data_IF_827956385242
#
_entry.id   IF_827956385242
#
_cell.length_a   1.000
_cell.length_b   1.000
_cell.length_c   1.000
_cell.angle_alpha   90.00
_cell.angle_beta   90.00
_cell.angle_gamma   90.00
#
_symmetry.space_group_name_H-M   'P 1'
#
loop_
_entity.id
_entity.type
_entity.pdbx_description
1 polymer ?
#
# COMPACT_ATOMS: atom_id res chain seq x y z
N UNK A 1 -10.46 -17.34 47.10
CA UNK A 1 -10.72 -16.18 46.16
C UNK A 1 -11.03 -16.51 45.14
N UNK A 2 -12.46 -16.11 44.58
CA UNK A 2 -13.11 -16.76 42.97
C UNK A 2 -12.29 -16.14 41.84
N UNK A 3 -11.99 -17.06 41.41
CA UNK A 3 -11.17 -16.81 40.17
C UNK A 3 -11.77 -16.01 39.00
N UNK A 4 -13.07 -15.89 39.09
CA UNK A 4 -13.49 -15.31 38.46
C UNK A 4 -13.54 -13.58 38.30
N UNK A 5 -13.15 -13.12 39.79
CA UNK A 5 -12.88 -11.80 40.00
C UNK A 5 -11.00 -11.36 39.51
N UNK A 6 -10.18 -12.78 39.56
CA UNK A 6 -8.99 -12.64 39.33
C UNK A 6 -8.92 -12.53 37.17
N UNK A 7 -9.71 -13.31 36.51
CA UNK A 7 -10.13 -13.14 35.19
C UNK A 7 -10.94 -11.62 34.57
N UNK A 8 -11.43 -11.35 35.70
CA UNK A 8 -12.36 -9.68 35.31
C UNK A 8 -11.07 -8.99 35.36
N UNK A 9 -10.53 -8.80 36.59
CA UNK A 9 -9.41 -7.85 36.89
C UNK A 9 -8.12 -7.75 35.87
N UNK A 10 -7.58 -8.96 35.22
CA UNK A 10 -7.13 -9.39 34.12
C UNK A 10 -7.46 -8.70 32.79
N UNK A 11 -9.15 -9.16 32.87
CA UNK A 11 -9.52 -8.65 31.63
C UNK A 11 -10.17 -6.93 31.45
N UNK A 12 -9.98 -6.22 31.98
CA UNK A 12 -10.31 -4.83 32.73
C UNK A 12 -8.40 -4.44 32.23
N UNK A 13 -7.81 -5.21 32.93
CA UNK A 13 -6.27 -3.93 32.79
C UNK A 13 -6.29 -4.61 31.49
N UNK A 14 -5.94 -5.61 30.83
CA UNK A 14 -5.75 -5.47 29.41
C UNK A 14 -6.51 -4.77 28.29
N UNK A 15 -8.00 -4.83 28.76
CA UNK A 15 -8.48 -3.38 27.79
C UNK A 15 -8.24 -2.27 27.70
N UNK A 16 -7.60 -2.04 29.38
CA UNK A 16 -7.20 -0.66 29.56
C UNK A 16 -6.13 -0.28 29.03
N UNK A 17 -4.93 -1.50 29.07
CA UNK A 17 -3.58 -1.54 28.31
C UNK A 17 -3.82 -1.36 26.79
N UNK A 18 -4.45 -1.93 26.18
CA UNK A 18 -5.22 -1.80 24.70
C UNK A 18 -5.42 -0.57 24.38
N UNK A 19 -6.15 0.26 24.84
CA UNK A 19 -6.96 1.09 24.88
C UNK A 19 -5.66 2.92 25.55
N UNK A 20 -4.91 2.13 26.39
CA UNK A 20 -3.75 3.16 26.27
C UNK A 20 -2.64 3.33 25.69
N UNK A 21 -2.36 2.06 24.48
CA UNK A 21 -2.01 2.01 23.67
C UNK A 21 -2.66 2.83 22.23
N UNK A 22 -3.87 2.28 22.09
CA UNK A 22 -4.25 3.02 21.03
C UNK A 22 -4.25 4.72 21.24
N UNK A 23 -4.42 5.01 22.15
CA UNK A 23 -4.54 6.52 22.58
C UNK A 23 -3.15 7.13 22.18
N UNK A 24 -2.29 6.13 22.84
CA UNK A 24 -0.77 7.10 22.92
C UNK A 24 -0.04 6.65 21.05
N UNK A 25 -0.62 5.83 20.27
CA UNK A 25 -0.50 5.79 19.02
C UNK A 25 -1.27 6.95 18.41
N UNK A 26 -2.58 7.31 18.15
CA UNK A 26 -3.14 8.24 17.84
C UNK A 26 -2.42 9.61 18.42
N UNK A 27 -2.04 9.75 20.05
CA UNK A 27 -1.77 11.14 19.60
C UNK A 27 0.24 11.17 19.19
N UNK A 28 0.46 10.16 18.63
CA UNK A 28 2.00 9.78 17.68
C UNK A 28 1.66 10.10 16.58
N UNK A 29 0.75 9.70 15.92
CA UNK A 29 0.02 9.97 14.42
C UNK A 29 0.10 11.40 14.61
N UNK A 30 -0.42 11.97 14.91
CA UNK A 30 -1.19 13.51 15.46
C UNK A 30 0.13 14.43 15.41
N UNK A 31 1.21 14.20 16.24
CA UNK A 31 2.31 14.82 16.49
C UNK A 31 3.34 14.66 15.57
N UNK A 32 3.54 13.42 14.21
CA UNK A 32 4.20 13.28 13.22
C UNK A 32 3.71 13.65 11.95
N UNK A 33 2.44 14.00 12.44
CA UNK A 33 1.69 14.92 11.21
C UNK A 33 2.59 15.71 10.06
N UNK A 34 2.91 15.96 9.44
CA UNK A 34 3.26 16.70 9.02
C UNK A 34 2.56 18.25 8.74
N UNK A 35 2.26 18.79 9.25
CA UNK A 35 1.04 19.78 9.56
C UNK A 35 0.93 20.77 7.95
N UNK A 36 2.24 20.75 7.24
CA UNK A 36 2.72 21.31 5.98
C UNK A 36 3.58 20.38 5.40
N UNK A 37 3.68 20.08 4.00
CA UNK A 37 5.24 19.37 3.78
C UNK A 37 5.71 20.34 3.43
N UNK A 38 6.87 21.07 3.80
CA UNK A 38 7.53 22.11 3.52
C UNK A 38 8.02 22.27 2.43
N UNK A 39 8.32 21.06 1.40
CA UNK A 39 9.16 21.47 0.51
C UNK A 39 8.09 20.52 -0.65
N UNK A 40 8.09 21.62 -2.02
CA UNK A 40 7.60 21.40 -3.33
C UNK A 40 8.77 20.04 -3.67
N UNK A 41 8.42 19.48 -4.18
CA UNK A 41 9.34 18.60 -5.44
C UNK A 41 9.45 19.38 -6.72
N UNK A 42 10.71 19.88 -7.07
CA UNK A 42 10.97 19.90 -8.17
C UNK A 42 11.78 18.98 -9.05
N UNK A 43 11.74 19.54 -10.45
CA UNK A 43 12.44 18.68 -10.93
C UNK A 43 12.09 16.68 -11.61
N UNK A 44 10.84 16.54 -11.20
CA UNK A 44 10.15 15.23 -11.38
C UNK A 44 10.31 14.99 -12.65
N UNK A 45 10.44 15.78 -13.58
CA UNK A 45 10.16 15.43 -15.04
C UNK A 45 9.00 14.68 -15.34
N UNK A 46 8.66 14.04 -16.36
CA UNK A 46 7.52 13.02 -16.87
C UNK A 46 8.21 12.20 -17.91
N UNK A 47 7.33 10.86 -17.40
CA UNK A 47 7.29 9.96 -18.77
C UNK A 47 6.51 10.11 -19.88
N UNK A 48 6.44 9.35 -20.93
CA UNK A 48 5.22 8.61 -22.16
C UNK A 48 4.92 7.89 -21.67
N UNK A 49 4.50 6.80 -20.65
CA UNK A 49 3.65 5.80 -20.00
C UNK A 49 4.60 5.15 -19.05
N UNK A 50 3.53 4.81 -17.91
CA UNK A 50 3.52 3.83 -17.21
C UNK A 50 3.11 2.57 -16.82
N UNK A 51 4.09 1.66 -16.52
CA UNK A 51 3.06 0.15 -16.81
C UNK A 51 3.18 -0.41 -15.49
N UNK A 52 2.06 -1.11 -14.82
CA UNK A 52 2.45 -1.57 -13.53
C UNK A 52 1.55 -2.55 -13.62
N UNK A 53 2.51 -4.01 -13.32
CA UNK A 53 2.52 -5.36 -13.20
C UNK A 53 2.13 -5.62 -12.21
N UNK A 54 1.30 -6.22 -11.73
CA UNK A 54 0.90 -7.06 -10.05
C UNK A 54 1.29 -8.00 -10.39
N UNK A 55 2.36 -8.56 -9.73
CA UNK A 55 2.90 -9.36 -9.32
C UNK A 55 2.64 -10.46 -7.61
N UNK A 56 1.94 -10.05 -7.23
CA UNK A 56 1.36 -10.08 -6.25
C UNK A 56 0.13 -9.31 -5.54
N UNK A 57 -1.13 -10.24 -5.64
CA UNK A 57 -2.45 -9.42 -5.31
C UNK A 57 -3.35 -10.72 -5.16
N UNK A 58 -4.17 -10.69 -4.00
CA UNK A 58 -5.29 -11.63 -3.52
C UNK A 58 -5.73 -12.28 -4.99
N UNK A 59 -6.17 -11.97 -5.58
CA UNK A 59 -7.55 -12.20 -6.70
C UNK A 59 -6.06 -12.79 -8.39
N UNK A 60 -6.61 -13.53 -9.00
CA UNK A 60 -5.37 -14.47 -10.06
C UNK A 60 -7.14 -14.35 -11.22
N UNK A 61 -6.13 -14.13 -12.61
CA UNK A 61 -7.38 -14.54 -13.68
C UNK A 61 -7.75 -16.16 -13.08
N UNK A 62 -8.93 -16.94 -13.60
CA UNK A 62 -8.91 -18.00 -13.71
C UNK A 62 -8.32 -19.18 -14.86
N UNK A 63 -7.52 -19.88 -14.06
CA UNK A 63 -7.31 -21.03 -15.10
C UNK A 63 -5.64 -20.72 -15.48
N UNK A 64 -4.99 -19.86 -14.96
CA UNK A 64 -3.70 -19.01 -15.08
C UNK A 64 -2.23 -19.46 -14.48
N UNK A 65 -2.63 -20.22 -13.69
CA UNK A 65 -1.57 -21.13 -12.84
C UNK A 65 -0.46 -19.91 -11.71
N UNK A 66 -1.27 -18.69 -12.01
CA UNK A 66 -0.45 -17.66 -10.71
C UNK A 66 -1.40 -17.81 -9.86
N UNK A 67 -0.11 -17.72 -8.36
CA UNK A 67 -0.57 -17.78 -7.41
C UNK A 67 -0.98 -16.26 -6.79
N UNK A 68 -2.25 -16.46 -6.06
CA UNK A 68 -2.75 -15.59 -5.55
C UNK A 68 -2.44 -15.64 -3.85
N UNK A 69 -2.37 -14.15 -2.96
CA UNK A 69 -1.95 -14.39 -1.58
C UNK A 69 -2.92 -12.94 -1.26
N UNK A 70 -2.76 -13.03 0.24
CA UNK A 70 -3.74 -11.56 0.69
C UNK A 70 -1.90 -10.50 0.78
N UNK A 71 -1.88 -10.21 -0.08
CA UNK A 71 -0.02 -8.92 -0.13
C UNK A 71 -0.56 -8.47 -1.44
N UNK A 72 0.90 -6.94 -1.63
CA UNK A 72 1.09 -6.71 -2.64
C UNK A 72 2.92 -6.48 -2.92
N UNK A 73 2.35 -6.83 -4.37
CA UNK A 73 4.13 -6.54 -5.08
C UNK A 73 3.79 -5.99 -6.33
N UNK A 74 3.89 -5.03 -6.97
CA UNK A 74 4.36 -4.29 -8.44
C UNK A 74 5.37 -4.19 -8.93
N UNK A 75 5.37 -4.94 -9.99
CA UNK A 75 6.45 -4.38 -11.26
C UNK A 75 6.06 -3.27 -11.86
N UNK A 76 6.50 -1.71 -11.86
CA UNK A 76 6.19 -0.60 -12.51
C UNK A 76 8.04 -0.26 -13.22
N UNK A 77 7.11 -0.10 -14.08
CA UNK A 77 8.57 0.64 -15.33
C UNK A 77 7.60 1.68 -16.02
N UNK A 78 8.77 2.67 -16.03
CA UNK A 78 8.22 3.81 -16.62
C UNK A 78 9.73 4.73 -16.68
N UNK A 79 9.92 5.84 -17.61
CA UNK A 79 11.30 5.90 -18.14
C UNK A 79 12.35 4.95 -17.82
N UNK A 80 12.22 4.07 -18.52
CA UNK A 80 13.68 3.24 -18.76
C UNK A 80 13.90 2.50 -17.36
N UNK A 81 12.87 2.73 -16.07
CA UNK A 81 13.31 2.36 -15.10
C UNK A 81 12.54 1.08 -14.77
N UNK A 82 12.93 0.28 -14.05
CA UNK A 82 12.56 -0.97 -13.40
C UNK A 82 12.15 -1.40 -11.95
N UNK A 83 10.89 -0.29 -11.10
CA UNK A 83 10.88 -0.65 -9.53
C UNK A 83 10.13 -1.48 -8.75
N UNK A 84 10.41 -2.43 -8.25
CA UNK A 84 9.28 -3.40 -7.52
C UNK A 84 8.83 -2.48 -6.61
N UNK A 85 7.64 -2.61 -6.09
CA UNK A 85 6.42 -1.78 -5.27
C UNK A 85 6.25 -2.99 -4.48
N UNK A 86 6.54 -2.88 -2.65
CA UNK A 86 6.07 -3.99 -2.15
C UNK A 86 6.52 -5.40 -2.58
N UNK A 87 6.67 -6.76 -1.33
CA UNK A 87 7.47 -7.84 -1.57
C UNK A 87 6.22 -8.86 -1.44
N UNK A 88 5.19 -8.42 -1.12
CA UNK A 88 4.31 -9.61 -0.95
C UNK A 88 4.00 -10.28 0.49
N UNK A 89 3.61 -11.27 1.30
CA UNK A 89 3.78 -11.91 1.75
C UNK A 89 4.26 -12.88 2.59
N UNK A 90 4.68 -14.10 1.42
CA UNK A 90 5.45 -15.22 1.49
C UNK A 90 6.55 -15.38 1.10
N UNK A 91 7.80 -14.30 0.93
CA UNK A 91 8.98 -13.97 1.02
C UNK A 91 9.40 -14.79 1.74
N UNK A 92 9.36 -15.48 2.77
CA UNK A 92 10.20 -16.18 3.59
C UNK A 92 9.68 -17.97 3.23
N UNK A 93 8.74 -18.06 2.54
CA UNK A 93 8.79 -19.66 1.77
C UNK A 93 9.96 -19.57 0.54
N UNK A 94 10.62 -20.82 0.73
CA UNK A 94 11.77 -21.18 -0.74
C UNK A 94 10.70 -21.21 -1.86
N UNK A 95 9.74 -20.67 -2.22
CA UNK A 95 8.78 -20.50 -3.68
C UNK A 95 7.98 -19.47 -3.19
N UNK A 96 8.09 -18.11 -3.06
CA UNK A 96 7.16 -17.40 -2.93
C UNK A 96 6.41 -16.93 -4.16
N UNK A 97 4.92 -16.44 -3.55
CA UNK A 97 3.95 -16.07 -4.60
C UNK A 97 4.28 -15.12 -5.49
N UNK A 98 5.69 -14.18 -4.72
CA UNK A 98 5.98 -13.22 -6.05
C UNK A 98 7.40 -13.61 -6.85
N UNK A 99 8.05 -14.67 -6.39
CA UNK A 99 8.81 -15.44 -7.72
C UNK A 99 7.90 -16.29 -8.65
N UNK A 100 7.25 -17.18 -8.08
CA UNK A 100 6.88 -17.93 -8.84
C UNK A 100 5.77 -17.50 -10.01
N UNK A 101 5.20 -16.44 -9.81
CA UNK A 101 4.36 -15.35 -10.93
C UNK A 101 5.54 -14.27 -11.60
N UNK A 102 6.30 -13.98 -11.01
CA UNK A 102 7.24 -13.53 -11.68
C UNK A 102 8.32 -14.42 -12.76
N UNK A 103 8.26 -15.27 -12.61
CA UNK A 103 8.64 -16.73 -13.47
C UNK A 103 7.68 -16.94 -14.59
N UNK A 104 6.58 -17.17 -14.03
CA UNK A 104 5.27 -17.38 -15.06
C UNK A 104 5.34 -16.36 -15.77
N UNK A 105 4.99 -15.02 -15.52
CA UNK A 105 4.48 -13.93 -16.21
C UNK A 105 6.43 -13.10 -17.12
N UNK A 106 7.02 -13.69 -16.71
CA UNK A 106 8.26 -13.66 -17.99
C UNK A 106 9.04 -12.30 -17.30
N UNK A 107 8.86 -11.78 -15.81
CA UNK A 107 9.19 -10.48 -15.34
C UNK A 107 10.08 -10.88 -14.27
N UNK A 108 11.40 -10.95 -15.03
CA UNK A 108 13.15 -11.35 -13.95
C UNK A 108 13.02 -10.29 -13.01
N UNK A 109 13.49 -10.79 -11.39
CA UNK A 109 13.63 -9.56 -10.29
C UNK A 109 14.84 -9.39 -10.31
N UNK A 110 15.94 -9.81 -11.46
CA UNK A 110 17.46 -9.42 -10.85
C UNK A 110 17.71 -8.37 -11.56
N UNK A 111 16.66 -7.48 -12.50
CA UNK A 111 17.18 -6.42 -12.93
C UNK A 111 16.94 -5.30 -12.64
N UNK A 112 16.17 -4.69 -11.20
CA UNK A 112 15.73 -3.93 -10.68
C UNK A 112 16.50 -2.51 -10.74
N UNK A 113 15.74 -1.26 -10.95
CA UNK A 113 16.54 0.04 -10.74
C UNK A 113 16.33 0.69 -8.88
N UNK A 114 15.11 0.29 -8.61
CA UNK A 114 14.31 0.04 -6.91
C UNK A 114 14.07 -0.67 -6.81
N UNK A 115 13.69 -0.88 -5.37
CA UNK A 115 12.74 -1.26 -4.15
C UNK A 115 12.24 0.26 -3.58
N UNK A 116 10.68 0.25 -3.34
CA UNK A 116 9.87 1.00 -2.40
C UNK A 116 8.75 -0.38 -1.95
N UNK A 117 9.34 0.34 -0.18
CA UNK A 117 8.70 -0.44 0.72
C UNK A 117 7.51 0.66 0.82
N UNK A 118 6.10 0.46 0.91
CA UNK A 118 5.08 1.15 1.03
C UNK A 118 5.11 1.44 2.63
N UNK A 119 5.35 0.18 3.30
CA UNK A 119 5.46 0.33 4.68
C UNK A 119 5.38 -0.89 5.44
N UNK A 120 5.81 -1.05 6.94
CA UNK A 120 6.46 -2.44 7.09
C UNK A 120 5.45 -3.38 8.04
N UNK A 121 4.34 -3.80 7.04
CA UNK A 121 3.23 -4.84 7.34
C UNK A 121 3.88 -5.67 6.91
N UNK A 122 3.26 -7.28 7.22
CA UNK A 122 3.86 -8.46 6.89
C UNK A 122 3.46 -9.50 5.17
N UNK A 123 2.83 -8.53 4.75
CA UNK A 123 2.02 -8.82 3.38
C UNK A 123 2.93 -7.72 2.26
N UNK A 124 3.33 -6.82 2.77
CA UNK A 124 4.26 -6.02 2.07
C UNK A 124 5.92 -5.55 2.21
N UNK A 125 6.41 -6.90 3.12
CA UNK A 125 7.60 -6.89 3.54
C UNK A 125 7.97 -8.41 3.15
N UNK A 126 7.57 -9.63 2.97
CA UNK A 126 7.62 -10.59 2.32
C UNK A 126 7.61 -11.87 3.86
N UNK A 127 6.56 -11.62 4.77
CA UNK A 127 6.38 -12.29 5.79
C UNK A 127 6.38 -11.51 7.35
N UNK A 128 5.68 -12.00 8.24
CA UNK A 128 5.87 -11.54 9.59
C UNK A 128 7.34 -12.13 10.30
N UNK A 129 8.42 -12.79 10.10
CA UNK A 129 9.48 -12.63 9.94
C UNK A 129 10.37 -11.32 9.49
N UNK A 130 10.17 -11.12 8.34
CA UNK A 130 10.80 -9.87 7.94
C UNK A 130 10.48 -8.64 8.62
N UNK A 131 8.85 -8.65 8.49
CA UNK A 131 8.28 -7.00 9.33
C UNK A 131 8.95 -7.34 10.71
N UNK A 132 9.42 -8.67 11.62
CA UNK A 132 9.76 -8.46 13.30
C UNK A 132 11.09 -7.99 13.14
N UNK A 133 11.54 -8.52 11.95
CA UNK A 133 13.53 -8.08 11.78
C UNK A 133 13.45 -6.90 11.26
N UNK A 134 12.79 -6.03 10.69
CA UNK A 134 12.48 -4.45 9.75
C UNK A 134 13.29 -5.05 8.89
N UNK A 135 13.25 -5.54 8.07
CA UNK A 135 13.29 -5.99 6.60
C UNK A 135 12.31 -6.65 5.58
N UNK A 136 12.95 -6.67 4.21
CA UNK A 136 12.19 -7.60 3.68
C UNK A 136 12.81 -8.36 2.59
N UNK A 137 12.06 -9.32 2.05
CA UNK A 137 12.49 -10.55 1.26
C UNK A 137 11.63 -10.81 0.38
N UNK A 138 12.58 -11.31 -0.92
CA UNK A 138 11.20 -12.04 -2.27
C UNK A 138 11.11 -12.90 -2.10
N UNK A 139 12.21 -14.17 -1.20
CA UNK A 139 12.03 -15.62 -1.09
C UNK A 139 13.56 -16.00 -0.20
N UNK A 140 13.47 -16.89 0.11
CA UNK A 140 14.27 -17.80 1.26
C UNK A 140 15.53 -18.04 -0.12
N UNK A 141 16.25 -17.10 0.42
CA UNK A 141 17.56 -17.39 -0.37
C UNK A 141 18.03 -17.22 -1.67
N UNK A 142 17.72 -16.96 -2.41
CA UNK A 142 17.68 -16.63 -3.80
C UNK A 142 17.80 -15.48 -4.85
N UNK A 143 16.89 -14.63 -4.61
CA UNK A 143 16.99 -13.31 -5.63
C UNK A 143 16.97 -11.82 -4.76
N UNK A 144 17.74 -12.11 -3.63
CA UNK A 144 17.67 -10.89 -2.85
C UNK A 144 18.38 -9.79 -3.81
N UNK A 145 17.93 -8.60 -3.85
CA UNK A 145 18.55 -7.38 -4.50
C UNK A 145 19.65 -6.99 -4.19
N UNK A 146 20.74 -7.17 -5.13
CA UNK A 146 22.17 -6.81 -4.71
C UNK A 146 22.43 -5.59 -5.14
N UNK A 147 22.76 -4.52 -4.13
CA UNK A 147 23.16 -2.54 -4.65
C UNK A 147 22.24 -2.25 -5.49
N UNK A 148 21.41 -2.41 -5.01
CA UNK A 148 19.78 -1.83 -5.96
C UNK A 148 19.20 -0.72 -4.46
N UNK A 149 19.26 0.26 -5.01
CA UNK A 149 18.57 1.43 -3.48
C UNK A 149 17.18 1.24 -3.16
N UNK A 150 17.23 1.05 -2.22
CA UNK A 150 15.34 0.70 -1.77
C UNK A 150 14.94 1.69 -0.40
N UNK A 151 14.12 2.44 -1.07
CA UNK A 151 13.32 3.46 -0.59
C UNK A 151 12.55 2.95 0.06
N UNK A 152 12.73 3.22 1.84
CA UNK A 152 11.73 2.60 2.93
C UNK A 152 11.06 3.82 3.52
N UNK A 153 9.98 3.59 4.42
CA UNK A 153 8.93 4.56 5.33
C UNK A 153 9.65 4.96 6.74
N UNK A 154 10.75 3.83 6.87
CA UNK A 154 11.10 4.06 8.16
C UNK A 154 12.47 3.27 8.19
N UNK A 155 13.17 3.46 9.77
CA UNK A 155 14.32 2.74 9.44
C UNK A 155 14.09 0.91 9.34
N UNK A 156 14.66 0.29 8.14
CA UNK A 156 15.03 -1.36 8.44
C UNK A 156 16.35 -1.34 7.59
N UNK A 157 16.72 -2.43 7.44
CA UNK A 157 18.06 -2.71 7.02
C UNK A 157 17.94 -4.17 6.08
N UNK A 158 18.79 -4.35 5.38
CA UNK A 158 18.98 -4.90 4.62
C UNK A 158 19.94 -5.62 4.18
N UNK A 159 20.72 -7.05 3.70
CA UNK A 159 22.09 -7.84 3.54
C UNK A 159 22.43 -7.01 2.57
N UNK A 160 21.53 -6.95 1.57
CA UNK A 160 22.53 -6.36 0.28
C UNK A 160 21.88 -5.38 -0.55
N UNK A 161 20.47 -4.90 0.03
CA UNK A 161 20.26 -3.57 -0.61
C UNK A 161 20.42 -2.51 -0.06
N UNK A 162 20.95 -1.55 -1.16
CA UNK A 162 21.39 -0.27 -0.40
C UNK A 162 19.85 0.53 0.34
N UNK A 163 19.60 0.49 1.61
CA UNK A 163 18.59 1.39 2.01
C UNK A 163 18.72 2.96 2.34
N UNK A 164 17.65 3.14 1.30
CA UNK A 164 17.48 5.01 1.58
C UNK A 164 16.07 5.12 2.61
N UNK A 165 16.50 5.59 3.91
CA UNK A 165 15.32 5.93 4.65
C UNK A 165 14.52 7.28 4.12
N UNK A 166 13.14 7.37 3.57
CA UNK A 166 12.44 8.42 3.12
C UNK A 166 12.08 9.26 4.38
N UNK A 167 12.57 10.18 4.04
CA UNK A 167 11.82 11.62 5.05
C UNK A 167 11.33 12.65 4.73
N UNK A 168 11.60 12.80 3.45
CA UNK A 168 11.11 14.20 2.67
C UNK A 168 10.90 13.47 1.19
N UNK A 169 9.82 14.39 0.38
CA UNK A 169 9.44 13.70 -1.06
C UNK A 169 11.26 13.55 -1.89
N UNK A 170 11.10 12.40 -2.39
CA UNK A 170 12.38 12.08 -2.94
C UNK A 170 11.67 11.84 -4.64
N UNK A 171 13.09 12.55 -5.53
CA UNK A 171 12.79 11.89 -6.96
C UNK A 171 13.80 10.41 -6.97
N UNK A 172 12.84 9.50 -7.50
CA UNK A 172 13.86 8.36 -7.61
C UNK A 172 14.14 7.97 -9.24
N UNK A 173 13.62 8.80 -9.92
CA UNK A 173 13.79 8.39 -11.22
C UNK A 173 12.95 9.34 -12.30
N UNK A 174 13.31 8.98 -13.50
CA UNK A 174 12.46 10.02 -14.46
C UNK A 174 10.78 10.02 -14.10
N UNK A 175 10.53 11.21 -14.38
CA UNK A 175 9.07 10.97 -13.43
C UNK A 175 8.56 10.50 -12.56
N UNK A 176 9.05 9.85 -11.51
CA UNK A 176 9.10 8.76 -10.54
C UNK A 176 9.45 9.55 -9.37
N UNK A 177 8.28 9.57 -8.24
CA UNK A 177 8.93 10.18 -6.83
C UNK A 177 8.24 9.29 -6.02
N UNK A 178 9.33 8.65 -4.58
CA UNK A 178 8.42 8.63 -3.62
C UNK A 178 7.85 9.64 -2.72
N UNK A 179 6.41 9.71 -1.92
CA UNK A 179 6.10 10.70 -1.23
C UNK A 179 6.84 10.57 0.22
N UNK A 180 6.83 11.66 0.76
CA UNK A 180 7.18 11.32 2.71
C UNK A 180 6.26 10.86 3.42
N UNK A 181 6.35 9.77 3.92
CA UNK A 181 6.16 8.70 5.14
C UNK A 181 4.79 9.58 5.63
N UNK A 182 3.43 9.25 6.07
CA UNK A 182 2.46 9.69 6.44
C UNK A 182 2.04 9.08 7.69
N UNK A 183 1.78 9.39 9.09
CA UNK A 183 1.55 8.32 9.54
C UNK A 183 0.15 7.90 9.94
N UNK A 184 -0.03 6.54 10.21
CA UNK A 184 -1.22 5.83 9.90
C UNK A 184 -1.11 5.44 11.76
N UNK A 185 -2.78 4.56 12.06
CA UNK A 185 -3.02 4.13 13.41
C UNK A 185 -4.16 3.26 12.97
N UNK A 186 -3.64 2.07 13.29
CA UNK A 186 -4.68 0.29 13.29
C UNK A 186 -4.96 -0.02 14.39
N UNK A 187 -6.12 -0.49 15.08
CA UNK A 187 -6.35 -0.54 16.63
C UNK A 187 -5.64 -1.76 16.98
N UNK A 188 -5.49 -2.65 16.09
CA UNK A 188 -5.10 -3.92 16.82
C UNK A 188 -3.02 -4.16 16.02
N UNK A 189 -2.95 -3.90 15.11
CA UNK A 189 -1.37 -3.58 15.10
C UNK A 189 -0.54 -2.39 14.93
N UNK A 190 -1.29 -1.37 15.92
CA UNK A 190 -0.96 -0.07 15.63
C UNK A 190 -0.17 1.01 15.11
N UNK A 191 1.03 1.88 15.23
CA UNK A 191 1.11 2.77 14.56
C UNK A 191 2.06 2.15 13.46
N UNK A 192 1.79 3.07 12.14
CA UNK A 192 2.32 2.59 11.05
C UNK A 192 2.73 3.87 10.49
N UNK A 193 3.79 3.69 9.90
CA UNK A 193 4.38 5.11 8.72
C UNK A 193 4.24 4.02 7.42
N UNK A 194 3.78 5.42 6.31
CA UNK A 194 3.35 4.30 4.46
C UNK A 194 3.81 6.00 3.69
N UNK A 195 4.20 5.42 2.96
CA UNK A 195 4.83 5.94 1.48
C UNK A 195 4.15 5.71 0.52
N UNK A 196 3.65 6.56 -0.23
CA UNK A 196 3.51 6.28 -1.64
C UNK A 196 4.41 6.16 -2.97
N UNK A 197 4.10 5.87 -3.90
CA UNK A 197 5.22 6.20 -5.27
C UNK A 197 3.75 7.05 -6.13
N UNK A 198 4.89 7.91 -6.89
CA UNK A 198 3.80 8.76 -7.85
C UNK A 198 4.91 8.91 -9.05
N UNK A 199 3.82 8.73 -10.21
CA UNK A 199 4.49 8.66 -11.70
C UNK A 199 3.98 9.92 -12.90
N UNK A 200 4.76 10.62 -12.90
CA UNK A 200 3.96 12.07 -13.74
C UNK A 200 4.00 11.19 -14.94
N UNK A 201 2.78 11.06 -15.64
CA UNK A 201 2.63 10.97 -17.35
C UNK A 201 2.11 11.78 -18.12
N UNK A 202 2.70 12.03 -19.05
CA UNK A 202 2.93 13.06 -19.84
C UNK A 202 1.67 13.40 -20.71
N UNK A 203 1.18 14.36 -20.45
CA UNK A 203 -0.27 14.57 -20.97
C UNK A 203 -1.43 13.76 -19.98
N UNK A 204 -1.06 13.09 -19.50
CA UNK A 204 -2.11 12.34 -18.46
C UNK A 204 -2.40 12.71 -16.92
N UNK A 205 -1.16 13.36 -16.46
CA UNK A 205 -0.73 14.03 -15.02
C UNK A 205 -0.22 12.82 -14.17
N UNK A 206 -0.70 12.80 -12.67
CA UNK A 206 -0.16 11.68 -11.86
C UNK A 206 -0.61 10.71 -11.60
N UNK A 207 -0.12 9.24 -11.42
CA UNK A 207 -0.59 8.47 -11.07
C UNK A 207 0.13 7.70 -9.81
N UNK A 208 -0.62 8.25 -8.73
CA UNK A 208 -0.64 7.57 -7.19
C UNK A 208 -0.80 6.54 -6.60
N UNK A 209 0.24 5.91 -6.18
CA UNK A 209 0.62 4.32 -6.02
C UNK A 209 0.67 3.77 -4.53
N UNK A 210 -0.48 3.42 -4.14
CA UNK A 210 -0.30 3.08 -2.62
C UNK A 210 -0.39 1.63 -2.07
N UNK A 211 0.04 1.61 -1.11
CA UNK A 211 0.24 0.28 -0.49
C UNK A 211 -0.66 -0.40 -0.09
N UNK A 212 -1.61 0.12 1.35
CA UNK A 212 -2.79 0.20 1.94
C UNK A 212 -3.29 1.48 1.96
N UNK A 213 -2.77 2.47 2.04
CA UNK A 213 -3.82 3.83 2.21
C UNK A 213 -3.85 3.92 3.73
N UNK A 214 -2.59 2.82 4.68
CA UNK A 214 -2.79 3.12 6.45
C UNK A 214 -3.23 4.96 7.03
N UNK A 215 -2.76 6.20 5.97
CA UNK A 215 -2.56 7.02 6.96
C UNK A 215 -3.88 8.14 6.23
N UNK A 216 -4.74 7.11 5.56
CA UNK A 216 -6.39 7.58 4.71
C UNK A 216 -6.06 8.50 3.69
N UNK A 217 -6.75 7.89 2.43
CA UNK A 217 -6.27 8.58 1.02
C UNK A 217 -6.13 10.38 0.77
N UNK A 218 -7.36 10.12 1.38
CA UNK A 218 -7.49 11.73 1.62
C UNK A 218 -6.46 12.76 1.94
N UNK A 219 -5.52 12.10 2.56
CA UNK A 219 -4.32 12.83 3.37
C UNK A 219 -3.44 12.28 2.20
N UNK A 220 -3.31 11.23 2.06
CA UNK A 220 -1.96 11.03 0.84
C UNK A 220 -2.76 11.95 -0.26
N UNK A 221 -3.55 12.11 -0.70
CA UNK A 221 -3.76 13.29 -1.65
C UNK A 221 -3.48 14.65 -1.61
N UNK A 222 -3.72 14.99 -0.36
CA UNK A 222 -3.61 16.13 0.34
C UNK A 222 -2.30 16.28 0.47
N UNK A 223 -1.37 15.51 0.73
CA UNK A 223 0.15 15.77 0.55
C UNK A 223 0.37 15.36 -0.47
N UNK A 224 0.44 15.06 -1.81
CA UNK A 224 0.23 14.68 -3.31
C UNK A 224 0.23 16.35 -3.65
N UNK A 225 -0.97 16.79 -3.65
CA UNK A 225 -1.21 18.13 -4.09
C UNK A 225 -0.04 19.07 -3.26
N UNK A 226 -0.09 19.02 -2.11
CA UNK A 226 1.26 20.12 -1.60
C UNK A 226 2.64 19.96 -2.19
N UNK A 227 2.88 18.87 -2.25
CA UNK A 227 4.44 18.42 -2.93
C UNK A 227 4.64 18.49 -4.35
N UNK A 228 3.28 18.53 -4.99
CA UNK A 228 3.42 18.41 -6.45
C UNK A 228 2.23 19.03 -7.07
N UNK A 229 2.68 20.10 -7.81
CA UNK A 229 1.19 20.94 -8.80
C UNK A 229 0.71 20.32 -10.00
N UNK A 230 0.63 19.16 -9.91
CA UNK A 230 -0.12 18.30 -11.17
C UNK A 230 -1.04 17.21 -10.74
N UNK A 231 -1.98 16.85 -11.56
CA UNK A 231 -3.40 17.14 -11.52
C UNK A 231 -3.13 15.10 -10.69
N UNK A 232 -3.56 14.80 -10.06
CA UNK A 232 -3.90 12.97 -9.99
C UNK A 232 -4.93 12.82 -10.56
N UNK A 233 -4.43 11.60 -11.50
CA UNK A 233 -5.43 11.36 -12.72
C UNK A 233 -5.60 9.69 -12.44
N UNK A 234 -4.74 9.17 -11.31
CA UNK A 234 -4.80 7.82 -11.16
C UNK A 234 -4.61 7.73 -10.26
N UNK A 235 -5.58 6.30 -9.52
CA UNK A 235 -5.50 6.12 -7.92
C UNK A 235 -5.26 4.65 -7.74
N UNK A 236 -3.70 3.84 -7.76
CA UNK A 236 -3.86 2.43 -7.58
C UNK A 236 -3.31 2.10 -6.46
N UNK A 237 -3.75 1.20 -5.87
CA UNK A 237 -3.55 -0.07 -5.15
C UNK A 237 -4.49 -0.21 -3.89
N UNK A 238 -3.78 -0.30 -2.74
CA UNK A 238 -4.96 -0.21 -1.45
C UNK A 238 -5.48 1.03 -0.76
N UNK A 239 -6.85 0.67 -0.26
CA UNK A 239 -7.47 2.18 0.13
C UNK A 239 -7.52 1.98 1.96
N UNK A 240 -7.33 0.50 1.90
CA UNK A 240 -8.14 0.06 3.36
C UNK A 240 -9.58 0.03 3.60
N UNK A 241 -10.56 -0.15 3.03
CA UNK A 241 -11.46 -0.01 3.39
C UNK A 241 -12.58 -1.25 3.67
N UNK A 242 -12.44 -2.14 4.83
CA UNK A 242 -12.49 -3.10 5.02
C UNK A 242 -14.08 -2.73 5.54
N UNK A 243 -14.90 -2.58 4.97
CA UNK A 243 -16.11 -1.96 5.02
C UNK A 243 -17.61 -3.54 5.23
N UNK A 244 -17.77 -3.20 7.04
CA UNK A 244 -18.85 -4.41 7.67
C UNK A 244 -19.97 -4.08 7.51
N UNK A 245 -20.55 -4.48 5.87
CA UNK A 245 -21.81 -4.35 5.16
C UNK A 245 -22.60 -6.02 5.72
N UNK A 246 -24.07 -5.93 5.94
CA UNK A 246 -24.57 -7.05 6.44
C UNK A 246 -24.23 -7.98 5.56
N UNK A 247 -24.51 -9.02 6.01
CA UNK A 247 -23.85 -10.36 5.34
C UNK A 247 -22.60 -10.64 4.18
N UNK A 248 -21.68 -10.15 4.71
CA UNK A 248 -20.01 -9.65 3.94
C UNK A 248 -19.54 -10.81 5.50
N UNK A 249 -18.81 -11.74 5.10
CA UNK A 249 -17.97 -12.41 5.68
C UNK A 249 -17.20 -11.46 6.47
N UNK A 250 -16.80 -11.82 7.97
CA UNK A 250 -15.66 -11.40 8.63
C UNK A 250 -13.85 -12.02 7.74
N UNK A 251 -13.68 -11.02 7.49
CA UNK A 251 -12.17 -11.11 7.22
C UNK A 251 -10.83 -10.85 7.72
N UNK A 252 -9.62 -11.79 8.20
CA UNK A 252 -8.68 -10.95 8.77
C UNK A 252 -8.23 -9.55 9.14
N UNK A 253 -8.37 -8.99 7.68
CA UNK A 253 -8.06 -7.53 6.94
C UNK A 253 -9.18 -6.89 7.88
N UNK A 254 -10.42 -7.19 8.06
CA UNK A 254 -11.75 -6.20 8.12
C UNK A 254 -11.61 -6.22 9.65
N UNK A 255 -10.66 -6.60 10.23
CA UNK A 255 -10.86 -6.74 11.42
C UNK A 255 -9.52 -6.48 12.35
N UNK A 256 -8.21 -6.96 11.67
CA UNK A 256 -7.07 -6.98 12.23
C UNK A 256 -6.40 -5.28 11.81
N UNK A 257 -6.86 -4.91 10.47
CA UNK A 257 -6.66 -3.60 9.84
C UNK A 257 -7.31 -2.68 9.84
N UNK A 258 -8.66 -2.74 10.75
CA UNK A 258 -9.50 -1.71 11.09
C UNK A 258 -8.65 -0.42 11.77
N UNK A 259 -8.68 0.59 11.40
CA UNK A 259 -7.93 2.12 11.62
C UNK A 259 -8.42 2.13 13.09
N UNK A 260 -10.10 1.49 13.31
CA UNK A 260 -10.96 2.11 14.75
C UNK A 260 -10.88 1.17 15.22
N UNK A 261 -11.41 1.30 16.63
CA UNK A 261 -11.51 -0.19 17.90
C UNK A 261 -12.83 -0.80 16.97
N UNK A 262 -12.93 -2.26 17.28
CA UNK A 262 -13.89 -3.37 16.88
C UNK A 262 -15.24 -2.80 16.81
N UNK A 263 -15.40 -1.98 18.19
CA UNK A 263 -17.17 -1.13 17.87
C UNK A 263 -17.28 0.12 17.02
N UNK A 264 -16.66 0.48 16.36
CA UNK A 264 -16.53 1.24 15.13
C UNK A 264 -16.20 1.00 14.00
N UNK A 265 -16.27 -0.26 12.92
CA UNK A 265 -16.17 -0.55 12.07
C UNK A 265 -16.27 0.54 11.05
N UNK A 266 -15.28 0.25 10.05
CA UNK A 266 -14.92 1.05 8.73
C UNK A 266 -16.60 0.66 8.26
N UNK A 267 -17.22 1.93 7.91
CA UNK A 267 -18.66 1.86 7.48
C UNK A 267 -18.80 2.71 6.18
N UNK A 268 -20.18 1.72 5.53
CA UNK A 268 -20.30 2.29 4.28
C UNK A 268 -20.09 3.81 3.90
N UNK A 269 -20.89 4.62 5.03
CA UNK A 269 -20.74 6.20 4.68
C UNK A 269 -18.98 6.59 4.70
N UNK A 270 -18.17 5.98 5.55
CA UNK A 270 -16.83 6.02 5.10
C UNK A 270 -15.79 5.89 4.35
N UNK A 271 -16.44 4.78 3.57
CA UNK A 271 -16.11 4.95 2.21
C UNK A 271 -16.50 5.46 0.99
N UNK A 272 -18.29 6.01 1.10
CA UNK A 272 -18.55 6.45 0.48
C UNK A 272 -17.78 8.15 -0.12
N UNK A 273 -17.84 8.54 1.53
CA UNK A 273 -16.61 10.29 1.74
C UNK A 273 -15.47 9.80 1.00
N UNK A 274 -14.65 8.62 1.18
CA UNK A 274 -13.34 8.65 0.36
C UNK A 274 -13.57 8.45 -0.81
N UNK A 275 -14.91 7.61 -1.88
CA UNK A 275 -15.53 8.01 -3.15
C UNK A 275 -15.29 9.11 -3.31
N UNK A 276 -15.67 10.12 -2.78
CA UNK A 276 -16.49 11.47 -3.18
C UNK A 276 -15.05 12.00 -3.00
N UNK A 277 -14.22 12.05 -2.27
CA UNK A 277 -13.02 12.50 -2.21
C UNK A 277 -12.38 12.23 -3.27
N UNK A 278 -11.83 10.94 -3.86
CA UNK A 278 -10.96 10.62 -4.97
C UNK A 278 -11.96 11.39 -5.86
N UNK A 279 -13.05 11.43 -6.59
CA UNK A 279 -14.01 11.43 -7.52
C UNK A 279 -13.62 13.33 -7.78
N UNK A 280 -13.87 14.31 -6.39
CA UNK A 280 -13.49 15.59 -7.02
C UNK A 280 -12.12 16.27 -7.43
N UNK A 281 -11.66 15.03 -7.49
CA UNK A 281 -10.08 15.73 -8.48
C UNK A 281 -10.27 15.03 -9.34
N UNK A 282 -10.97 14.49 -10.26
CA UNK A 282 -11.57 13.81 -11.46
C UNK A 282 -10.47 12.81 -11.40
N UNK A 283 -10.02 11.84 -11.31
CA UNK A 283 -9.67 10.86 -12.02
C UNK A 283 -10.06 9.90 -13.20
N UNK A 284 -9.03 9.79 -14.02
CA UNK A 284 -9.22 9.26 -15.79
C UNK A 284 -8.92 7.16 -14.98
N UNK A 285 -8.55 6.92 -14.08
CA UNK A 285 -8.48 5.87 -13.48
C UNK A 285 -8.10 5.64 -12.49
N UNK A 286 -9.05 4.53 -11.75
CA UNK A 286 -8.96 3.83 -10.38
C UNK A 286 -8.84 2.36 -10.50
N UNK A 287 -7.45 1.97 -10.00
CA UNK A 287 -7.13 0.36 -9.88
C UNK A 287 -7.56 -0.02 -8.84
N UNK A 288 -8.25 -0.69 -7.87
CA UNK A 288 -7.80 -0.99 -6.37
C UNK A 288 -7.04 -2.62 -6.32
N UNK A 289 -6.30 -2.69 -5.31
CA UNK A 289 -5.44 -3.80 -4.76
C UNK A 289 -6.97 -4.55 -3.91
N UNK A 290 -7.06 -6.43 -4.19
CA UNK A 290 -7.77 -7.05 -3.88
C UNK A 290 -7.72 -7.55 -2.72
N UNK A 291 -6.45 -6.87 -2.05
CA UNK A 291 -6.55 -7.81 -0.51
C UNK A 291 -6.69 -7.22 0.38
N UNK A 292 -7.03 -5.72 0.46
CA UNK A 292 -7.45 -4.94 2.13
C UNK A 292 -8.71 -4.02 2.30
N UNK A 293 -9.79 -4.44 1.50
CA UNK A 293 -10.97 -4.44 1.27
C UNK A 293 -12.01 -5.10 1.06
N UNK A 294 -13.02 -5.07 0.94
CA UNK A 294 -14.48 -6.16 1.27
C UNK A 294 -14.81 -6.14 -0.23
N UNK A 295 -15.94 -6.98 -1.02
CA UNK A 295 -16.70 -7.05 -2.05
C UNK A 295 -17.63 -5.50 -1.83
N UNK A 296 -18.13 -4.99 -0.73
CA UNK A 296 -19.13 -4.14 -1.10
C UNK A 296 -18.41 -2.81 -1.39
N UNK A 297 -17.03 -2.59 -1.12
CA UNK A 297 -16.00 -1.59 -1.34
C UNK A 297 -15.99 -1.69 -3.12
N UNK A 298 -15.48 -2.68 -3.31
CA UNK A 298 -15.70 -2.99 -5.18
C UNK A 298 -16.53 -2.53 -5.82
N UNK A 299 -17.72 -3.11 -5.27
CA UNK A 299 -18.85 -3.04 -5.89
C UNK A 299 -19.59 -1.44 -5.91
N UNK A 300 -18.98 -1.01 -4.45
CA UNK A 300 -19.12 0.52 -4.60
C UNK A 300 -18.53 1.73 -6.08
N UNK A 301 -17.04 1.28 -5.66
CA UNK A 301 -16.17 2.28 -6.79
C UNK A 301 -16.74 1.73 -8.28
N UNK A 302 -16.62 0.15 -8.34
CA UNK A 302 -17.57 -0.10 -9.93
C UNK A 302 -18.56 0.91 -10.28
N UNK A 303 -19.58 0.87 -9.37
CA UNK A 303 -20.96 1.49 -9.69
C UNK A 303 -20.43 3.01 -9.70
N UNK A 304 -19.92 3.71 -8.81
CA UNK A 304 -19.12 5.44 -9.03
C UNK A 304 -18.65 5.40 -10.46
N UNK A 305 -17.53 4.76 -10.83
CA UNK A 305 -16.42 5.13 -11.55
C UNK A 305 -16.48 4.29 -13.13
N UNK A 306 -17.68 3.27 -12.90
CA UNK A 306 -18.00 2.95 -14.33
C UNK A 306 -16.31 2.24 -15.11
N UNK A 307 -16.36 2.56 -16.23
CA UNK A 307 -15.07 2.05 -16.56
C UNK A 307 -13.74 2.72 -16.45
N UNK A 308 -13.95 3.29 -15.71
CA UNK A 308 -12.76 4.04 -14.74
C UNK A 308 -11.94 3.02 -13.97
N UNK A 309 -13.07 2.09 -13.31
CA UNK A 309 -12.81 1.46 -12.17
C UNK A 309 -12.27 -0.05 -12.54
N UNK A 310 -11.08 -0.72 -12.20
CA UNK A 310 -10.74 -2.58 -11.88
C UNK A 310 -10.14 -2.10 -10.97
N UNK A 311 -10.55 -3.68 -10.54
CA UNK A 311 -9.82 -4.19 -9.60
C UNK A 311 -8.76 -5.07 -9.92
N UNK A 312 -7.47 -5.23 -9.30
CA UNK A 312 -6.42 -5.58 -10.11
C UNK A 312 -6.29 -7.08 -9.92
N UNK A 313 -5.53 -7.65 -10.58
CA UNK A 313 -5.61 -9.16 -10.39
C UNK A 313 -3.87 -9.54 -10.45
N UNK A 314 -3.63 -10.06 -10.38
CA UNK A 314 -1.44 -10.91 -10.93
C UNK A 314 -2.06 -11.33 -12.31
N UNK A 315 -0.90 -10.27 -12.36
CA UNK A 315 -0.83 -11.02 -14.51
C UNK A 315 -1.26 -9.38 -15.35
N UNK A 316 -2.10 -9.17 -14.57
CA UNK A 316 -3.55 -7.98 -15.38
C UNK A 316 -2.49 -6.63 -15.46
N UNK A 317 -1.78 -6.66 -16.28
CA UNK A 317 -0.99 -5.04 -16.75
C UNK A 317 -1.66 -4.13 -16.41
N UNK A 318 -1.72 -2.86 -15.64
CA UNK A 318 -2.22 -1.60 -16.15
C UNK A 318 -1.29 -0.64 -17.02
N UNK A 319 -1.56 -0.53 -18.13
CA UNK A 319 -0.82 1.06 -18.57
C UNK A 319 -1.55 1.59 -18.81
N UNK A 320 -0.73 3.10 -18.74
CA UNK A 320 -1.21 4.31 -18.77
C UNK A 320 -0.28 5.46 -19.68
N UNK A 321 -0.94 5.89 -20.66
CA UNK A 321 -0.03 7.01 -21.50
C UNK A 321 -0.86 8.31 -21.89
N UNK A 322 -0.90 9.19 -22.53
CA UNK A 322 -1.37 10.55 -22.91
C UNK A 322 -2.83 10.12 -22.98
N UNK A 323 -3.32 9.09 -23.70
CA UNK A 323 -4.65 8.53 -23.92
C UNK A 323 -5.46 8.25 -22.96
N UNK A 324 -5.03 7.62 -22.32
CA UNK A 324 -5.58 6.78 -21.04
C UNK A 324 -4.76 5.39 -20.22
N UNK A 325 -5.77 4.83 -19.88
CA UNK A 325 -5.39 3.82 -18.97
C UNK A 325 -5.86 2.92 -19.20
#
# INVERSE_FOLDING_TARGET
MPWNRVLAAGGVAGLAALAGRYAAGLARADRSWPGQVQARLSGLGEVDEVSILPLVERLTPDGSGLAGEPGVSYLIRAGGMRVLFDSGLSGGKAESALVHNAQMLGAPLGDLDAVVISHLHLDHVGGLRAARRRTFTFAAGALEPAGVPAHVPTRMHHPRADIAVTTDPRVIGPGMAVLPPLPGMLFWLGYVTEQALVVNVRGFGLVLISGCGHPRIEQILGVTEQVLDIPIRAVVGGLHLPVHAAGTPLIPQAVLGNPHPPWQPVSERDAEHVIEEIEARGPRVIALSGHDSTPWTYDAFSRRFGDRYRTLRVGEELRITAAGG
#
